data_IF_854634673944
#
_entry.id   IF_854634673944
#
_cell.length_a   1.000
_cell.length_b   1.000
_cell.length_c   1.000
_cell.angle_alpha   90.00
_cell.angle_beta   90.00
_cell.angle_gamma   90.00
#
_symmetry.space_group_name_H-M   'P 1'
#
loop_
_entity.id
_entity.type
_entity.pdbx_description
1 polymer ?
#
# COMPACT_ATOMS: atom_id res chain seq x y z
N UNK A 1 21.35 4.92 -25.15
CA UNK A 1 20.15 4.92 -24.10
C UNK A 1 18.88 4.85 -24.37
N UNK A 2 18.29 3.92 -23.69
CA UNK A 2 17.09 3.35 -23.88
C UNK A 2 15.96 4.53 -23.68
N UNK A 3 15.30 5.14 -24.01
CA UNK A 3 14.23 6.13 -23.72
C UNK A 3 13.12 5.06 -23.58
N UNK A 4 12.87 4.64 -22.16
CA UNK A 4 11.70 4.45 -21.56
C UNK A 4 10.73 5.55 -21.12
N UNK A 5 9.71 5.90 -22.26
CA UNK A 5 9.34 6.68 -22.02
C UNK A 5 7.79 5.99 -20.81
N UNK A 6 7.46 7.04 -20.45
CA UNK A 6 6.42 6.82 -19.02
C UNK A 6 5.70 5.71 -19.96
N UNK A 7 5.18 4.99 -18.51
CA UNK A 7 4.25 3.66 -18.95
C UNK A 7 3.24 4.44 -18.89
N UNK A 8 2.21 4.00 -20.09
CA UNK A 8 1.35 4.28 -20.58
C UNK A 8 -0.39 3.48 -19.80
N UNK A 9 -1.18 4.09 -19.40
CA UNK A 9 -2.44 2.94 -19.04
C UNK A 9 -2.95 2.03 -19.40
N UNK A 10 -3.06 2.42 -21.26
CA UNK A 10 -4.06 1.64 -21.97
C UNK A 10 -3.28 0.35 -21.94
N UNK A 11 -1.92 -0.17 -22.08
CA UNK A 11 -1.43 -1.55 -22.04
C UNK A 11 -1.74 -2.28 -20.66
N UNK A 12 -1.73 -1.52 -20.11
CA UNK A 12 -2.19 -1.91 -18.64
C UNK A 12 -3.71 -2.58 -18.35
N UNK A 13 -4.48 -1.48 -18.69
CA UNK A 13 -6.02 -1.96 -19.06
C UNK A 13 -6.31 -3.26 -19.85
N UNK A 14 -5.58 -3.37 -21.08
CA UNK A 14 -5.80 -4.43 -21.91
C UNK A 14 -5.40 -5.79 -21.05
N UNK A 15 -5.07 -5.49 -19.97
CA UNK A 15 -4.44 -6.97 -19.40
C UNK A 15 -6.06 -7.47 -18.84
N UNK A 16 -6.82 -6.85 -18.08
CA UNK A 16 -7.89 -6.91 -17.31
C UNK A 16 -8.72 -7.53 -18.43
N UNK A 17 -9.55 -8.83 -17.78
CA UNK A 17 -10.62 -9.66 -18.36
C UNK A 17 -11.59 -8.52 -18.68
N UNK A 18 -11.72 -7.65 -19.30
CA UNK A 18 -12.69 -6.44 -20.00
C UNK A 18 -14.43 -7.20 -19.31
N UNK A 19 -14.96 -8.49 -20.00
CA UNK A 19 -15.62 -9.35 -20.03
C UNK A 19 -16.36 -9.18 -18.75
N UNK A 20 -15.39 -9.82 -17.42
CA UNK A 20 -15.54 -9.75 -15.88
C UNK A 20 -15.83 -8.17 -15.54
N UNK A 21 -14.75 -7.33 -16.03
CA UNK A 21 -14.71 -6.12 -15.36
C UNK A 21 -15.97 -5.35 -15.68
N UNK A 22 -16.97 -5.53 -16.94
CA UNK A 22 -18.45 -4.93 -17.26
C UNK A 22 -18.99 -5.53 -16.28
N UNK A 23 -19.13 -6.91 -15.60
CA UNK A 23 -19.91 -7.79 -15.17
C UNK A 23 -19.74 -7.06 -13.61
N UNK A 24 -18.72 -6.86 -13.10
CA UNK A 24 -18.71 -5.98 -11.70
C UNK A 24 -19.02 -4.84 -12.22
N UNK A 25 -18.90 -4.00 -12.80
CA UNK A 25 -18.86 -2.23 -12.87
C UNK A 25 -21.08 -2.50 -13.21
N UNK A 26 -21.28 -3.20 -13.34
CA UNK A 26 -22.64 -3.41 -13.92
C UNK A 26 -23.17 -3.31 -12.67
N UNK A 27 -23.13 -4.48 -11.68
CA UNK A 27 -23.29 -4.68 -10.33
C UNK A 27 -23.49 -3.52 -9.54
N UNK A 28 -22.30 -2.49 -9.69
CA UNK A 28 -21.94 -1.54 -8.13
C UNK A 28 -22.63 -0.03 -9.74
N UNK A 29 -23.37 -0.28 -10.49
CA UNK A 29 -23.74 1.02 -11.29
C UNK A 29 -24.73 1.71 -10.65
N UNK A 30 -24.72 3.08 -10.19
CA UNK A 30 -25.96 3.95 -9.31
C UNK A 30 -25.92 3.09 -7.66
N UNK A 31 -25.40 2.35 -7.40
CA UNK A 31 -24.95 1.98 -5.64
C UNK A 31 -24.36 3.35 -5.22
N UNK A 32 -25.72 3.50 -3.93
CA UNK A 32 -25.25 4.41 -3.38
C UNK A 32 -24.19 4.30 -1.85
N UNK A 33 -23.41 2.94 -2.31
CA UNK A 33 -22.62 2.55 -1.44
C UNK A 33 -21.00 3.07 -1.71
N UNK A 34 -20.58 3.89 -0.67
CA UNK A 34 -19.53 4.82 -0.91
C UNK A 34 -17.91 3.86 -1.38
N UNK A 35 -18.34 3.05 -0.89
CA UNK A 35 -17.28 1.99 -1.77
C UNK A 35 -17.60 1.69 -3.48
N UNK A 36 -18.50 1.80 -4.16
CA UNK A 36 -19.27 1.88 -5.17
C UNK A 36 -18.35 2.37 -5.85
N UNK A 37 -17.79 3.42 -6.12
CA UNK A 37 -16.41 3.90 -6.43
C UNK A 37 -14.93 3.32 -7.03
N UNK A 38 -14.90 2.05 -6.07
CA UNK A 38 -13.79 1.43 -6.80
C UNK A 38 -13.95 0.55 -7.80
N UNK A 39 -15.65 0.53 -8.30
CA UNK A 39 -15.49 0.14 -9.75
C UNK A 39 -15.25 0.64 -10.99
N UNK A 40 -14.94 2.41 -10.95
CA UNK A 40 -14.50 2.98 -11.58
C UNK A 40 -12.55 2.58 -11.56
N UNK A 41 -12.11 1.55 -12.46
CA UNK A 41 -10.86 0.42 -12.24
C UNK A 41 -10.03 1.33 -13.25
N UNK A 42 -10.48 2.32 -13.87
CA UNK A 42 -9.18 2.90 -14.68
C UNK A 42 -8.98 4.22 -13.90
N UNK A 43 -9.81 5.03 -13.37
CA UNK A 43 -9.84 5.78 -12.38
C UNK A 43 -8.59 6.02 -11.65
N UNK A 44 -8.73 4.56 -10.90
CA UNK A 44 -8.08 4.43 -9.53
C UNK A 44 -6.54 3.79 -10.48
N UNK A 45 -6.87 3.03 -11.46
CA UNK A 45 -5.19 2.96 -11.88
C UNK A 45 -4.53 4.00 -12.33
N UNK A 46 -5.21 4.99 -12.62
CA UNK A 46 -4.66 6.48 -12.90
C UNK A 46 -3.97 6.88 -11.72
N UNK A 47 -4.69 7.42 -10.50
CA UNK A 47 -4.03 7.00 -9.33
C UNK A 47 -2.97 6.45 -8.54
N UNK A 48 -3.15 5.18 -9.18
CA UNK A 48 -1.84 4.15 -8.46
C UNK A 48 -0.26 3.99 -9.08
N UNK A 49 -0.74 4.14 -10.83
CA UNK A 49 0.39 4.19 -11.66
C UNK A 49 1.38 5.28 -11.57
N UNK A 50 1.23 6.56 -10.92
CA UNK A 50 1.89 7.82 -10.27
C UNK A 50 3.15 6.74 -8.95
N UNK A 51 2.33 6.08 -7.95
CA UNK A 51 3.85 5.60 -7.25
C UNK A 51 4.30 4.44 -7.43
N UNK A 52 3.80 3.63 -8.52
CA UNK A 52 4.50 2.21 -9.11
C UNK A 52 5.89 3.39 -9.37
N UNK A 53 5.68 4.63 -10.24
CA UNK A 53 6.71 5.08 -10.96
C UNK A 53 7.46 5.48 -10.13
N UNK A 54 6.93 6.17 -9.13
CA UNK A 54 8.26 7.03 -8.06
C UNK A 54 8.85 6.07 -7.34
N UNK A 55 8.22 4.89 -7.60
CA UNK A 55 9.08 4.07 -6.70
C UNK A 55 10.17 3.09 -7.63
N UNK A 56 10.20 3.51 -8.93
CA UNK A 56 10.94 2.92 -9.74
C UNK A 56 10.43 1.69 -10.36
N UNK A 57 9.37 1.06 -9.85
CA UNK A 57 9.04 -0.40 -10.13
C UNK A 57 9.12 -0.80 -11.54
N UNK A 58 8.46 0.37 -12.08
CA UNK A 58 8.40 0.36 -13.67
C UNK A 58 9.40 -0.07 -14.19
N UNK A 59 10.73 0.18 -13.91
CA UNK A 59 11.83 0.00 -14.06
C UNK A 59 13.14 -0.59 -13.48
N UNK A 60 12.66 -1.11 -12.46
CA UNK A 60 13.65 -2.08 -11.30
C UNK A 60 13.83 -3.85 -11.68
N UNK A 61 14.82 -4.28 -11.25
CA UNK A 61 14.74 -5.56 -10.91
C UNK A 61 13.44 -6.05 -10.08
N UNK A 62 12.91 -7.52 -10.56
CA UNK A 62 11.64 -7.93 -9.63
C UNK A 62 11.51 -8.24 -8.34
N UNK A 63 11.51 -7.75 -7.46
CA UNK A 63 11.19 -7.53 -6.30
C UNK A 63 10.09 -7.62 -5.35
N UNK A 64 9.83 -8.86 -4.21
CA UNK A 64 8.90 -9.47 -3.47
C UNK A 64 8.10 -8.00 -2.60
N UNK A 65 7.23 -7.90 -2.98
CA UNK A 65 6.60 -6.31 -2.32
C UNK A 65 5.11 -6.36 -1.61
N UNK A 66 5.01 -6.04 -0.24
CA UNK A 66 3.72 -6.46 0.29
C UNK A 66 3.30 -5.22 0.72
N UNK A 67 1.78 -5.21 0.16
CA UNK A 67 1.00 -3.68 0.53
C UNK A 67 0.16 -3.95 1.95
N UNK A 68 -0.07 -3.11 2.75
CA UNK A 68 -0.49 -3.33 3.47
C UNK A 68 -2.13 -2.62 3.67
N UNK A 69 -2.72 -3.31 3.83
CA UNK A 69 -4.26 -2.20 3.93
C UNK A 69 -4.31 -2.45 1.90
N UNK A 70 -4.15 -2.89 1.57
CA UNK A 70 -3.79 -3.40 -0.31
C UNK A 70 -5.63 -3.03 -1.03
N UNK A 71 -6.90 -2.74 0.05
CA UNK A 71 -7.84 -2.49 -0.31
C UNK A 71 -8.57 -3.52 -1.35
N UNK A 72 -8.87 -3.26 -3.06
CA UNK A 72 -8.64 -3.72 -4.38
C UNK A 72 -7.75 -3.99 -5.17
N UNK A 73 -6.51 -3.89 -4.62
CA UNK A 73 -5.41 -4.23 -5.33
C UNK A 73 -4.93 -3.46 -6.43
N UNK A 74 -5.04 -2.21 -6.40
CA UNK A 74 -4.92 -1.42 -7.89
C UNK A 74 -3.47 -1.32 -8.14
N UNK A 75 -2.74 -1.00 -6.61
CA UNK A 75 -0.87 -0.67 -7.25
C UNK A 75 -0.33 -2.06 -6.82
N UNK A 76 -0.67 -3.16 -6.34
CA UNK A 76 -0.46 -4.15 -6.27
C UNK A 76 -0.74 -5.02 -7.65
N UNK A 77 -1.41 -4.81 -8.52
CA UNK A 77 -1.79 -5.11 -10.05
C UNK A 77 -1.13 -4.48 -11.12
N UNK A 78 -0.72 -3.10 -10.69
CA UNK A 78 0.30 -2.48 -11.23
C UNK A 78 1.57 -3.01 -11.21
N UNK A 79 2.13 -3.31 -10.33
CA UNK A 79 3.52 -3.48 -9.48
C UNK A 79 3.53 -5.35 -10.89
N UNK A 80 2.62 -5.97 -10.49
CA UNK A 80 2.69 -7.69 -11.02
C UNK A 80 2.51 -7.21 -12.39
N UNK A 81 2.39 -6.51 -12.97
CA UNK A 81 2.49 -6.15 -14.55
C UNK A 81 4.36 -5.35 -15.10
N UNK A 82 4.40 -5.18 -14.16
CA UNK A 82 6.49 -5.04 -14.28
C UNK A 82 6.92 -5.99 -13.41
N UNK A 83 6.72 -7.36 -13.41
CA UNK A 83 7.22 -8.25 -12.94
C UNK A 83 7.59 -8.60 -11.65
N UNK A 84 7.17 -7.85 -10.68
CA UNK A 84 7.10 -7.81 -9.50
C UNK A 84 6.61 -9.32 -8.82
N UNK A 85 6.76 -9.95 -7.68
CA UNK A 85 5.86 -10.57 -6.93
C UNK A 85 5.23 -9.97 -6.34
N UNK A 86 4.19 -10.05 -5.73
CA UNK A 86 3.06 -8.82 -5.09
C UNK A 86 2.34 -9.90 -3.98
N UNK A 87 2.19 -9.32 -2.68
CA UNK A 87 1.07 -9.76 -1.82
C UNK A 87 0.62 -8.68 -1.31
N UNK A 88 -0.59 -8.68 -0.89
CA UNK A 88 -2.00 -7.70 0.16
C UNK A 88 -1.94 -8.07 1.21
N UNK A 89 -2.15 -7.48 2.35
CA UNK A 89 -2.76 -7.82 3.80
C UNK A 89 -3.84 -7.11 3.39
N UNK A 90 -5.90 -7.41 4.11
CA UNK A 90 -6.70 -6.50 3.81
C UNK A 90 -7.48 -7.05 4.76
N UNK A 91 -8.36 -6.30 5.18
CA UNK A 91 -9.33 -6.96 5.95
C UNK A 91 -10.82 -8.07 5.37
N UNK A 92 -10.60 -7.47 3.95
CA UNK A 92 -11.34 -8.76 2.98
C UNK A 92 -13.26 -8.56 3.35
N UNK A 93 -13.19 -7.68 3.82
CA UNK A 93 -15.05 -7.35 4.44
C UNK A 93 -16.28 -6.41 3.11
N UNK A 94 -14.97 -6.43 2.37
CA UNK A 94 -15.74 -5.52 0.93
C UNK A 94 -15.65 -6.38 -0.17
N UNK A 95 -16.98 -6.60 -0.51
CA UNK A 95 -17.20 -7.78 -1.36
C UNK A 95 -16.92 -7.72 -3.14
N UNK A 96 -16.90 -5.67 -3.70
CA UNK A 96 -16.26 -5.00 -4.49
C UNK A 96 -14.98 -6.00 -4.80
N UNK A 97 -14.07 -5.19 -3.31
CA UNK A 97 -12.60 -5.37 -2.90
C UNK A 97 -12.19 -6.99 -3.27
N UNK A 98 -12.89 -7.58 -2.82
CA UNK A 98 -12.73 -9.08 -3.15
C UNK A 98 -12.71 -9.21 -4.99
N UNK A 99 -13.70 -8.91 -5.35
CA UNK A 99 -14.45 -9.36 -6.55
C UNK A 99 -12.60 -8.48 -7.92
N UNK A 100 -12.56 -7.70 -7.19
CA UNK A 100 -11.61 -6.67 -7.96
C UNK A 100 -10.15 -7.75 -7.66
N UNK A 101 -9.65 -8.18 -6.32
CA UNK A 101 -8.66 -8.94 -6.32
C UNK A 101 -8.53 -9.85 -6.73
N UNK A 102 -9.64 -10.80 -7.08
CA UNK A 102 -9.69 -11.55 -7.67
C UNK A 102 -9.31 -11.49 -9.43
N UNK A 103 -10.22 -10.52 -10.10
CA UNK A 103 -9.87 -9.95 -11.26
C UNK A 103 -8.73 -9.77 -11.56
N UNK A 104 -7.62 -8.87 -10.56
CA UNK A 104 -6.82 -8.54 -10.99
C UNK A 104 -5.77 -9.55 -10.96
N UNK A 105 -5.93 -11.18 -10.38
CA UNK A 105 -5.43 -11.83 -9.34
C UNK A 105 -4.06 -11.84 -8.50
N UNK A 106 -3.99 -10.81 -7.88
CA UNK A 106 -3.53 -10.19 -6.80
C UNK A 106 -3.44 -11.82 -5.61
N UNK A 107 -2.36 -12.24 -4.87
CA UNK A 107 -2.50 -12.52 -3.72
C UNK A 107 -3.07 -12.05 -2.51
N UNK A 108 -3.54 -12.45 -1.72
CA UNK A 108 -4.16 -11.62 -0.35
C UNK A 108 -3.81 -12.73 0.40
N UNK A 109 -3.47 -12.20 1.57
CA UNK A 109 -3.73 -12.80 3.13
C UNK A 109 -5.02 -11.82 4.04
N UNK A 110 -5.89 -12.32 4.23
CA UNK A 110 -7.05 -11.69 5.14
C UNK A 110 -6.45 -11.37 6.75
N UNK A 111 -6.32 -10.54 7.19
CA UNK A 111 -6.25 -9.71 8.77
C UNK A 111 -6.28 -8.18 8.72
N UNK A 112 -6.38 -8.39 10.21
CA UNK A 112 -6.50 -7.02 10.66
C UNK A 112 -5.14 -6.67 11.19
N UNK A 113 -4.90 -5.19 10.57
CA UNK A 113 -3.61 -4.84 11.53
C UNK A 113 -4.41 -3.84 13.01
N UNK A 114 -3.83 -4.68 13.59
CA UNK A 114 -4.15 -3.52 15.38
C UNK A 114 -2.98 -3.49 16.00
N UNK A 115 -2.85 -2.45 17.03
CA UNK A 115 -1.68 -1.95 17.94
C UNK A 115 -1.29 -3.26 18.79
N UNK A 116 -0.44 -3.35 19.17
CA UNK A 116 0.21 -4.16 19.70
C UNK A 116 -0.05 -5.95 19.34
N UNK A 117 -0.83 -5.77 18.11
CA UNK A 117 -0.90 -7.05 17.63
C UNK A 117 0.13 -8.13 16.34
N UNK A 118 0.78 -8.62 16.63
CA UNK A 118 1.56 -9.07 15.53
C UNK A 118 1.06 -9.14 13.96
N UNK A 119 1.13 -9.32 13.54
CA UNK A 119 1.18 -9.16 11.85
C UNK A 119 0.73 -10.63 11.49
N UNK A 120 0.27 -11.34 10.62
CA UNK A 120 -0.06 -12.59 10.22
C UNK A 120 1.48 -13.13 9.80
N UNK A 121 1.77 -14.80 9.69
CA UNK A 121 2.84 -14.99 9.04
C UNK A 121 2.44 -15.15 7.40
N UNK A 122 3.91 -14.28 7.35
CA UNK A 122 3.50 -13.87 5.34
C UNK A 122 4.54 -15.33 4.76
N UNK A 123 5.11 -15.83 5.44
CA UNK A 123 6.66 -17.14 5.22
C UNK A 123 7.50 -16.76 4.07
N UNK A 124 7.37 -15.39 4.30
CA UNK A 124 8.59 -14.90 3.22
C UNK A 124 9.16 -13.36 3.64
N UNK A 125 10.02 -12.84 3.21
CA UNK A 125 10.75 -11.27 3.15
C UNK A 125 10.69 -11.00 1.82
N UNK A 126 10.31 -9.42 2.67
CA UNK A 126 10.11 -8.35 1.05
C UNK A 126 11.33 -7.63 0.89
N UNK A 127 11.27 -6.83 0.01
CA UNK A 127 12.07 -5.76 -0.66
C UNK A 127 11.64 -4.73 -0.58
N UNK A 128 10.34 -4.53 -0.24
CA UNK A 128 9.44 -3.60 -0.41
C UNK A 128 7.99 -3.83 0.52
N UNK A 129 8.00 -2.96 1.10
CA UNK A 129 6.87 -2.69 2.15
C UNK A 129 6.01 -1.89 2.32
N UNK A 130 4.42 -1.57 1.55
CA UNK A 130 3.82 -0.22 1.33
C UNK A 130 2.97 -0.02 2.24
N UNK A 131 2.35 1.12 2.60
CA UNK A 131 0.85 0.98 2.85
C UNK A 131 0.06 2.69 2.61
N UNK A 132 -0.50 2.51 1.50
CA UNK A 132 -1.07 3.56 0.85
C UNK A 132 -2.43 3.98 0.88
N UNK A 133 -2.55 4.96 1.82
CA UNK A 133 -3.85 5.64 2.58
C UNK A 133 -4.37 4.44 3.46
N UNK A 134 -4.17 3.69 3.93
CA UNK A 134 -4.71 2.69 5.46
C UNK A 134 -4.73 3.18 6.19
N UNK A 135 -6.20 3.18 6.97
CA UNK A 135 -6.48 3.45 8.34
C UNK A 135 -6.36 2.86 9.30
N UNK A 136 -5.15 1.92 9.58
CA UNK A 136 -4.91 0.77 9.99
C UNK A 136 -3.93 1.26 11.42
N UNK A 137 -3.80 2.63 11.48
CA UNK A 137 -2.98 3.27 12.70
C UNK A 137 -4.07 4.42 13.36
N UNK A 138 -5.56 4.02 13.86
CA UNK A 138 -6.22 4.44 14.60
C UNK A 138 -6.45 3.12 15.58
N UNK A 139 -6.92 3.85 16.59
CA UNK A 139 -7.71 2.56 17.51
C UNK A 139 -8.73 2.40 17.32
N UNK A 140 -9.45 0.97 17.89
CA UNK A 140 -10.49 0.49 17.38
C UNK A 140 -11.71 1.36 17.00
N UNK A 141 -11.72 2.16 18.40
CA UNK A 141 -12.99 3.19 18.71
C UNK A 141 -12.90 4.42 17.35
N UNK A 142 -11.66 4.62 16.65
CA UNK A 142 -11.02 5.56 16.01
C UNK A 142 -10.94 6.93 16.64
N UNK A 143 -10.90 6.90 18.01
CA UNK A 143 -10.52 7.96 18.52
C UNK A 143 -9.67 8.86 18.08
N UNK A 144 -8.41 8.09 18.48
CA UNK A 144 -7.31 8.80 18.14
C UNK A 144 -6.50 7.64 17.76
N UNK A 145 -5.17 8.44 16.68
CA UNK A 145 -4.28 7.97 16.09
C UNK A 145 -3.09 7.29 17.19
N UNK A 146 -2.56 6.15 16.50
CA UNK A 146 -1.54 5.50 17.49
C UNK A 146 -0.57 5.99 17.91
N UNK A 147 -0.05 5.88 19.06
CA UNK A 147 0.93 6.73 19.78
C UNK A 147 2.51 6.04 19.31
N UNK A 148 3.80 6.77 19.78
CA UNK A 148 4.42 5.86 18.85
C UNK A 148 4.89 4.72 20.02
N UNK A 149 4.08 3.93 20.94
CA UNK A 149 4.71 3.16 21.54
C UNK A 149 4.03 1.76 20.30
N UNK A 150 2.90 2.06 20.47
CA UNK A 150 2.24 0.99 19.27
C UNK A 150 2.69 1.10 17.93
N UNK A 151 3.10 2.27 17.30
CA UNK A 151 4.05 2.37 16.27
C UNK A 151 5.39 1.58 16.53
N UNK A 152 6.35 1.81 17.83
CA UNK A 152 7.44 0.69 18.21
C UNK A 152 7.03 -0.31 17.25
N UNK A 153 6.23 -0.96 17.87
CA UNK A 153 5.44 -2.60 18.40
C UNK A 153 5.01 -3.05 16.77
N UNK A 154 4.36 -2.23 15.84
CA UNK A 154 4.19 -2.55 14.53
C UNK A 154 5.34 -1.91 13.43
N UNK A 155 6.64 -1.09 14.04
CA UNK A 155 7.70 -1.30 13.28
C UNK A 155 8.37 -2.53 13.68
N UNK A 156 8.86 -2.41 14.96
CA UNK A 156 9.67 -3.91 15.08
C UNK A 156 9.00 -5.17 14.60
N UNK A 157 7.68 -5.27 14.77
CA UNK A 157 7.37 -6.45 14.02
C UNK A 157 7.28 -6.46 12.20
N UNK A 158 6.97 -5.26 11.53
CA UNK A 158 7.07 -5.48 10.00
C UNK A 158 9.05 -5.62 9.82
N UNK A 159 9.91 -5.18 10.72
CA UNK A 159 11.47 -5.53 10.36
C UNK A 159 11.71 -6.85 10.00
N UNK A 160 11.12 -7.83 10.95
CA UNK A 160 10.64 -9.33 11.09
C UNK A 160 10.84 -9.80 9.37
N UNK A 161 9.90 -9.19 8.78
CA UNK A 161 9.67 -9.33 6.88
C UNK A 161 10.18 -8.27 6.47
N UNK A 162 11.40 -7.89 6.88
CA UNK A 162 12.30 -7.12 5.80
C UNK A 162 12.77 -7.74 5.35
N UNK A 163 13.67 -7.59 4.44
CA UNK A 163 15.32 -8.12 3.67
C UNK A 163 15.96 -6.98 3.91
N UNK A 164 17.03 -7.20 3.94
CA UNK A 164 18.78 -6.72 4.72
C UNK A 164 18.52 -5.00 3.28
N UNK A 165 18.36 -4.30 3.29
CA UNK A 165 18.34 -3.43 2.48
C UNK A 165 16.88 -3.25 1.76
N UNK A 166 15.48 -4.09 2.26
CA UNK A 166 14.53 -3.37 2.10
C UNK A 166 14.02 -2.36 2.62
N UNK A 167 12.66 -1.57 1.88
CA UNK A 167 12.26 -0.38 2.22
C UNK A 167 10.64 -0.37 2.70
N UNK A 168 10.17 0.66 3.23
CA UNK A 168 9.03 0.60 3.94
C UNK A 168 8.88 1.82 3.99
N UNK A 169 7.53 2.18 3.19
CA UNK A 169 6.61 3.41 2.65
C UNK A 169 5.63 3.25 3.15
N UNK A 170 4.92 4.12 4.37
CA UNK A 170 3.91 4.29 4.77
C UNK A 170 3.52 5.77 4.47
N UNK A 171 1.83 5.65 3.61
CA UNK A 171 1.56 6.75 3.68
C UNK A 171 -0.07 6.80 4.32
N UNK A 172 0.26 7.90 5.23
CA UNK A 172 -0.55 7.67 7.12
C UNK A 172 -1.87 8.86 6.34
N UNK A 173 -3.00 8.42 6.44
CA UNK A 173 -4.13 9.35 6.32
C UNK A 173 -4.12 10.39 7.17
N UNK A 174 -4.47 12.01 6.40
CA UNK A 174 -4.26 12.81 7.69
C UNK A 174 -5.81 12.89 8.48
N UNK A 175 -5.40 13.26 9.53
CA UNK A 175 -6.82 13.74 10.34
C UNK A 175 -7.50 14.75 9.87
N UNK A 176 -8.79 14.77 10.47
CA UNK A 176 -9.87 15.87 9.89
C UNK A 176 -9.57 17.35 10.61
N UNK A 177 -7.85 17.46 10.64
CA UNK A 177 -7.63 19.06 10.74
C UNK A 177 -6.08 18.69 9.75
N UNK A 178 -5.97 18.13 9.01
CA UNK A 178 -5.03 17.92 7.81
C UNK A 178 -4.06 18.09 8.31
N UNK A 179 -3.45 17.19 9.88
CA UNK A 179 -2.11 17.30 10.32
C UNK A 179 -1.70 15.97 10.18
N UNK A 180 -0.52 15.39 9.40
CA UNK A 180 -0.74 14.23 8.93
C UNK A 180 -0.15 13.22 10.46
N UNK A 181 0.94 13.93 11.10
CA UNK A 181 0.98 13.25 12.35
C UNK A 181 1.18 14.54 13.91
N UNK A 182 0.90 13.68 14.94
CA UNK A 182 1.18 14.82 16.24
C UNK A 182 2.86 14.82 16.36
N UNK A 183 3.04 16.06 17.01
CA UNK A 183 4.40 16.08 17.19
C UNK A 183 5.64 14.84 17.46
N UNK A 184 5.00 14.26 18.64
CA UNK A 184 5.53 13.14 19.00
C UNK A 184 5.42 11.92 18.19
N UNK A 185 4.93 11.96 17.59
CA UNK A 185 4.45 10.63 16.25
C UNK A 185 5.50 10.86 15.01
N UNK A 186 5.95 12.65 14.57
CA UNK A 186 7.09 12.61 13.90
C UNK A 186 8.06 12.09 14.44
N UNK A 187 8.20 12.92 15.18
CA UNK A 187 9.24 13.00 15.83
C UNK A 187 10.09 11.58 16.27
N UNK A 188 9.12 10.62 16.52
CA UNK A 188 9.69 9.23 16.52
C UNK A 188 10.05 8.44 15.43
N UNK A 189 9.22 9.16 14.73
CA UNK A 189 10.12 8.41 12.88
C UNK A 189 11.06 9.03 12.72
N UNK A 190 11.38 10.54 12.75
CA UNK A 190 12.73 11.43 12.70
C UNK A 190 13.81 10.33 13.85
N UNK A 191 13.29 9.92 14.94
CA UNK A 191 14.78 9.71 15.51
C UNK A 191 14.74 7.81 15.35
N UNK A 192 13.91 7.18 14.50
CA UNK A 192 14.23 6.23 13.84
C UNK A 192 14.88 6.31 12.22
N UNK A 193 15.52 7.23 12.06
CA UNK A 193 15.82 7.54 11.01
C UNK A 193 15.23 7.44 9.49
N UNK A 194 13.97 7.72 9.36
CA UNK A 194 12.67 7.90 8.92
C UNK A 194 12.95 9.46 8.24
N UNK A 195 12.69 9.36 6.98
CA UNK A 195 12.67 10.34 6.04
C UNK A 195 11.07 10.64 6.17
N UNK A 196 10.10 11.95 6.66
CA UNK A 196 8.89 12.00 6.94
C UNK A 196 8.59 13.67 5.49
N UNK A 197 7.73 13.14 4.62
CA UNK A 197 7.46 13.91 3.42
C UNK A 197 5.78 14.20 3.37
N UNK A 198 5.28 15.16 4.37
CA UNK A 198 3.51 15.40 4.49
C UNK A 198 3.53 13.95 5.12
N UNK A 199 2.80 13.28 4.20
CA UNK A 199 2.22 11.84 5.03
C UNK A 199 2.96 10.81 4.71
N UNK A 200 4.02 10.69 4.40
CA UNK A 200 4.60 9.80 3.30
C UNK A 200 5.92 9.39 4.65
N UNK A 201 6.16 8.28 4.82
CA UNK A 201 7.07 8.11 6.08
C UNK A 201 7.85 7.27 5.19
N UNK A 202 8.81 7.28 5.07
CA UNK A 202 10.16 6.35 3.70
C UNK A 202 11.04 5.87 4.98
N UNK A 203 11.02 4.55 5.47
CA UNK A 203 12.27 4.13 6.48
C UNK A 203 12.74 3.08 5.58
N UNK A 204 14.06 2.71 6.56
CA UNK A 204 15.09 0.97 5.86
C UNK A 204 15.29 0.38 7.14
N UNK A 205 15.49 -0.72 7.51
CA UNK A 205 15.61 -1.04 8.51
C UNK A 205 17.30 -1.25 8.73
N UNK A 206 17.65 -1.23 10.30
CA UNK A 206 18.26 -0.81 10.56
C UNK A 206 19.26 0.29 10.72
N UNK A 207 18.65 1.29 9.50
CA UNK A 207 19.40 2.83 9.76
C UNK A 207 19.45 3.54 10.82
N UNK A 208 20.29 3.72 11.25
CA UNK A 208 21.05 5.33 12.01
C UNK A 208 21.05 6.82 11.10
N UNK A 209 20.91 5.98 9.92
CA UNK A 209 21.62 6.80 8.89
C UNK A 209 20.77 7.48 7.82
N UNK A 210 20.08 8.98 8.06
CA UNK A 210 19.32 9.48 6.99
C UNK A 210 19.22 8.85 5.37
N UNK A 211 17.82 8.96 5.12
CA UNK A 211 17.54 7.95 3.87
C UNK A 211 17.77 9.66 2.85
N UNK A 212 19.01 9.53 2.19
CA UNK A 212 19.79 10.65 1.09
C UNK A 212 18.28 10.61 -0.37
N UNK A 213 18.03 11.51 -1.12
CA UNK A 213 17.50 11.94 -1.43
C UNK A 213 17.35 10.83 -3.14
N UNK A 214 16.94 10.62 -3.21
CA UNK A 214 16.60 9.88 -4.71
C UNK A 214 15.78 10.49 -5.34
#
# INVERSE_FOLDING_TARGET
MSFFGRPRLEPLLAKIDNRRLREIQRRYAGSSDRYAKYADVEHWLKINLPRVQELKLDRSPPKQILDLGCGAGFFLFLAKQFGHKCLGLDVGDLLLSNELIELFGVERVTGRIRAFQPLPDFGRKFDLITAFSAAFNRTEDESRGWNPEELKFFLDDLDRYLKPGGQLLLEINSGKDKRYFPVEVRDFFLKRGARVDGERVYLKPGGTTPVSSI
#
